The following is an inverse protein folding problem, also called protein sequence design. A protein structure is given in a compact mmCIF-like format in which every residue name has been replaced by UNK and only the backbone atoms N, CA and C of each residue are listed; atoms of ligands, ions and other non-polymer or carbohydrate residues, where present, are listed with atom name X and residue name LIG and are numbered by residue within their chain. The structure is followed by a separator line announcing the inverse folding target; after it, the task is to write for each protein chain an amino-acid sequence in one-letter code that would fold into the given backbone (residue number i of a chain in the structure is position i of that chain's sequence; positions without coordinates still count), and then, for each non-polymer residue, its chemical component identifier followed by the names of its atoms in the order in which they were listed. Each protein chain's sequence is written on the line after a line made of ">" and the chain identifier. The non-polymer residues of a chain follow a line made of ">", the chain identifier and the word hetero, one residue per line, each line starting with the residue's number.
data_IF_361976656300
#
_entry.id   IF_361976656300
#
_cell.length_a   1.000
_cell.length_b   1.000
_cell.length_c   1.000
_cell.angle_alpha   90.00
_cell.angle_beta   90.00
_cell.angle_gamma   90.00
#
_symmetry.space_group_name_H-M   'P 1'
#
loop_
_entity.id
_entity.type
_entity.pdbx_description
1 polymer ?
#
# COMPACT_ATOMS: atom_id res chain seq x y z
N UNK A 1 -7.65 -2.09 -23.21
CA UNK A 1 -7.04 -0.73 -23.25
C UNK A 1 -6.80 -0.31 -21.99
N UNK A 2 -5.59 0.39 -21.27
CA UNK A 2 -4.87 0.77 -20.60
C UNK A 2 -5.65 1.72 -20.46
N UNK A 3 -6.30 1.67 -19.01
CA UNK A 3 -6.48 2.94 -18.51
C UNK A 3 -5.90 4.30 -18.30
N UNK A 4 -5.55 5.33 -19.20
CA UNK A 4 -5.00 6.55 -18.32
C UNK A 4 -5.01 7.12 -17.28
N UNK A 5 -4.05 7.09 -16.28
CA UNK A 5 -4.16 8.34 -15.02
C UNK A 5 -3.80 9.45 -15.41
N UNK A 6 -4.42 10.50 -14.82
CA UNK A 6 -4.46 11.86 -15.33
C UNK A 6 -3.78 12.62 -13.92
N UNK A 7 -2.87 13.14 -14.00
CA UNK A 7 -1.97 13.32 -12.75
C UNK A 7 -2.17 14.94 -12.90
N UNK A 8 -2.28 15.75 -11.60
CA UNK A 8 -2.02 17.11 -11.59
C UNK A 8 -0.46 17.23 -11.84
N UNK A 9 -0.36 18.74 -13.21
CA UNK A 9 0.92 19.11 -13.22
C UNK A 9 0.94 20.52 -12.75
N UNK A 10 2.23 20.13 -12.14
CA UNK A 10 2.59 21.23 -11.21
C UNK A 10 4.32 21.31 -11.78
N UNK A 11 4.34 22.79 -12.55
CA UNK A 11 6.13 23.04 -13.40
C UNK A 11 6.03 22.25 -14.88
N UNK A 12 4.94 21.39 -15.34
CA UNK A 12 5.26 20.57 -16.40
C UNK A 12 5.34 19.04 -16.39
N UNK A 13 5.79 18.82 -14.74
CA UNK A 13 5.77 17.37 -14.32
C UNK A 13 4.17 17.20 -14.08
N UNK A 14 3.93 15.55 -14.31
CA UNK A 14 2.88 14.99 -13.15
C UNK A 14 3.26 14.52 -12.28
N UNK A 15 2.36 15.56 -11.18
CA UNK A 15 2.85 15.14 -9.56
C UNK A 15 1.70 13.87 -9.53
N UNK A 16 2.56 13.06 -8.80
CA UNK A 16 1.60 12.05 -8.32
C UNK A 16 1.16 11.98 -6.67
N UNK A 17 0.07 12.60 -6.14
CA UNK A 17 0.02 12.80 -4.73
C UNK A 17 -0.28 11.34 -3.74
N UNK A 18 0.20 10.82 -3.30
CA UNK A 18 -0.06 9.94 -2.58
C UNK A 18 0.21 9.87 -1.35
N UNK A 19 -1.30 9.06 -0.86
CA UNK A 19 -1.51 8.93 0.85
C UNK A 19 -1.04 7.96 1.13
N UNK A 20 -0.32 7.95 2.59
CA UNK A 20 0.20 6.33 3.20
C UNK A 20 -0.73 6.46 4.43
N UNK A 21 -1.74 5.63 4.41
CA UNK A 21 -2.60 5.08 5.26
C UNK A 21 -1.72 4.16 6.74
N UNK A 22 -1.41 4.67 8.10
CA UNK A 22 -0.86 3.66 9.13
C UNK A 22 1.03 4.18 8.41
N UNK A 23 1.64 5.49 8.45
CA UNK A 23 2.58 5.39 7.76
C UNK A 23 3.64 5.48 9.08
N UNK A 24 3.15 5.68 10.08
CA UNK A 24 4.08 4.73 11.16
C UNK A 24 4.55 3.16 11.07
N UNK A 25 4.34 2.20 10.47
CA UNK A 25 4.53 0.74 10.42
C UNK A 25 5.99 0.81 9.53
N UNK A 26 6.47 -0.37 10.09
CA UNK A 26 7.71 -0.93 10.09
C UNK A 26 8.27 -0.75 8.43
N UNK A 27 7.48 -1.51 7.71
CA UNK A 27 7.18 -1.31 6.15
C UNK A 27 7.22 -0.05 5.26
N UNK A 28 6.46 0.93 6.17
CA UNK A 28 6.00 2.23 5.64
C UNK A 28 7.22 3.26 5.41
N UNK A 29 7.81 3.02 6.35
CA UNK A 29 9.07 3.96 6.57
C UNK A 29 10.12 3.51 5.28
N UNK A 30 10.35 2.58 5.32
CA UNK A 30 10.73 2.18 3.91
C UNK A 30 10.55 2.45 2.54
N UNK A 31 9.30 2.14 2.17
CA UNK A 31 8.23 3.16 1.12
C UNK A 31 8.08 4.77 1.06
N UNK A 32 8.50 4.81 2.37
CA UNK A 32 8.63 6.54 2.41
C UNK A 32 9.58 7.38 2.23
N UNK A 33 10.54 6.34 1.98
CA UNK A 33 12.09 6.49 1.88
C UNK A 33 12.36 6.07 0.56
N UNK A 34 11.85 5.31 -0.29
CA UNK A 34 11.88 5.08 -1.61
C UNK A 34 11.19 5.96 -2.58
N UNK A 35 10.00 6.27 -2.10
CA UNK A 35 8.98 7.70 -2.89
C UNK A 35 10.13 8.81 -2.29
N UNK A 36 10.48 9.08 -1.61
CA UNK A 36 11.00 10.49 -1.32
C UNK A 36 12.49 10.59 -2.34
N UNK A 37 12.80 9.32 -2.97
CA UNK A 37 13.65 9.48 -4.15
C UNK A 37 13.00 9.95 -5.01
N UNK A 38 11.88 10.18 -5.19
CA UNK A 38 11.32 10.34 -7.01
C UNK A 38 10.64 11.75 -7.09
N UNK A 39 11.10 11.93 -7.97
CA UNK A 39 10.50 14.04 -7.97
C UNK A 39 9.36 13.96 -8.51
N UNK A 40 8.30 13.09 -8.96
CA UNK A 40 7.04 13.25 -9.27
C UNK A 40 6.01 12.44 -8.17
N UNK A 41 6.62 12.61 -7.25
CA UNK A 41 5.41 12.17 -5.97
C UNK A 41 5.14 13.12 -4.55
N UNK A 42 4.57 13.53 -4.44
CA UNK A 42 4.06 14.22 -3.57
C UNK A 42 3.06 13.54 -2.31
N UNK A 43 4.54 13.37 -1.19
CA UNK A 43 3.33 12.44 -0.16
C UNK A 43 2.73 13.16 0.94
N UNK A 44 1.66 12.71 1.43
CA UNK A 44 0.85 12.58 2.58
C UNK A 44 0.91 11.08 3.58
N UNK A 45 1.33 11.84 5.25
CA UNK A 45 1.56 10.43 5.91
C UNK A 45 0.38 10.60 6.65
N UNK A 46 -0.78 9.10 6.70
CA UNK A 46 -1.80 9.41 7.79
C UNK A 46 -1.54 8.69 9.23
N UNK A 47 -1.47 8.96 9.98
CA UNK A 47 -0.62 8.47 11.39
C UNK A 47 -2.28 8.72 12.52
N UNK A 48 -2.65 7.82 13.60
CA UNK A 48 -3.04 8.33 14.67
C UNK A 48 -2.26 9.14 15.51
N UNK A 49 -1.13 9.42 15.12
CA UNK A 49 -0.34 9.71 16.42
C UNK A 49 1.04 10.77 15.68
N UNK A 50 0.76 11.86 15.17
CA UNK A 50 1.97 12.33 14.56
C UNK A 50 3.39 12.24 15.06
N UNK A 51 3.60 12.35 16.56
CA UNK A 51 4.72 11.89 17.53
C UNK A 51 4.93 10.29 17.05
N UNK A 52 4.99 9.64 16.94
CA UNK A 52 5.27 8.20 16.05
C UNK A 52 6.15 8.67 14.93
N UNK A 53 6.35 9.08 14.29
CA UNK A 53 7.33 9.75 12.85
C UNK A 53 8.05 9.67 13.58
N UNK A 54 9.35 9.98 13.43
CA UNK A 54 10.45 10.64 13.27
C UNK A 54 10.81 12.00 12.56
N UNK A 55 11.66 13.18 12.68
CA UNK A 55 11.33 13.87 11.82
C UNK A 55 12.20 13.72 10.93
N UNK A 56 13.27 12.80 10.27
CA UNK A 56 13.92 12.26 9.13
C UNK A 56 12.79 11.93 8.25
N UNK A 57 11.91 11.16 8.76
CA UNK A 57 10.74 10.14 7.97
C UNK A 57 9.36 11.32 7.44
N UNK A 58 9.65 12.17 8.36
CA UNK A 58 8.42 13.21 8.04
C UNK A 58 8.45 14.49 7.37
N UNK A 59 10.16 14.83 7.44
CA UNK A 59 10.49 15.90 6.37
C UNK A 59 9.94 15.49 4.99
N UNK A 60 9.84 16.83 4.39
CA UNK A 60 9.29 17.06 2.97
C UNK A 60 8.13 16.03 2.66
N UNK A 61 7.25 15.82 3.86
CA UNK A 61 5.99 15.25 3.42
C UNK A 61 4.80 16.28 4.07
N UNK A 62 3.64 15.87 3.47
CA UNK A 62 2.39 16.52 4.61
C UNK A 62 2.00 15.61 5.85
N UNK A 63 2.07 15.70 6.58
CA UNK A 63 1.30 15.14 7.93
C UNK A 63 -0.18 15.38 8.04
N UNK A 64 -0.62 14.50 8.40
CA UNK A 64 -2.87 14.17 8.31
C UNK A 64 -2.70 13.51 9.54
N UNK A 65 -3.31 13.69 10.90
CA UNK A 65 -3.65 12.65 11.86
C UNK A 65 -4.91 12.52 12.26
N UNK A 66 -5.50 10.91 12.11
CA UNK A 66 -6.31 10.94 12.25
C UNK A 66 -6.43 9.24 12.53
N UNK A 67 -7.70 8.43 12.37
CA UNK A 67 -7.80 7.41 12.91
C UNK A 67 -8.41 6.64 11.46
N UNK A 68 -8.08 5.72 11.09
CA UNK A 68 -8.43 4.70 10.05
C UNK A 68 -9.93 3.84 10.19
N UNK A 69 -10.59 4.26 11.70
CA UNK A 69 -11.67 3.62 11.98
C UNK A 69 -12.65 4.67 12.24
N UNK A 70 -12.30 5.49 11.99
CA UNK A 70 -12.99 7.10 12.18
C UNK A 70 -13.07 7.36 10.53
N UNK A 71 -14.72 7.05 10.04
CA UNK A 71 -14.79 7.05 8.22
C UNK A 71 -14.31 8.51 7.66
N UNK A 72 -14.97 9.81 8.85
CA UNK A 72 -14.29 11.18 8.58
C UNK A 72 -13.36 11.66 8.48
N UNK A 73 -12.48 11.06 9.23
CA UNK A 73 -11.11 11.36 9.27
C UNK A 73 -10.23 10.62 8.01
N UNK A 74 -10.79 9.61 7.59
CA UNK A 74 -10.26 8.90 6.22
C UNK A 74 -10.94 9.77 5.18
N UNK A 75 -12.13 9.90 5.22
CA UNK A 75 -12.33 10.97 4.04
C UNK A 75 -11.84 11.79 3.56
N UNK A 76 -11.46 12.81 4.70
CA UNK A 76 -10.86 14.01 4.50
C UNK A 76 -9.46 13.64 4.05
N UNK A 77 -8.90 13.08 5.02
CA UNK A 77 -7.51 12.53 4.38
C UNK A 77 -7.40 11.91 2.95
N UNK A 78 -7.97 11.20 2.47
CA UNK A 78 -8.32 10.70 0.80
C UNK A 78 -8.67 11.28 -0.08
N UNK A 79 -9.09 12.45 0.31
CA UNK A 79 -9.50 13.92 -0.55
C UNK A 79 -8.67 14.12 -1.30
N UNK A 80 -8.70 14.11 -2.67
CA UNK A 80 -7.47 15.17 -3.35
C UNK A 80 -6.24 13.93 -3.68
N UNK A 81 -6.04 13.10 -3.17
CA UNK A 81 -5.39 12.51 -3.47
C UNK A 81 -5.17 11.12 -4.68
N UNK A 82 -4.70 11.45 -5.35
CA UNK A 82 -4.24 9.73 -6.82
C UNK A 82 -4.08 8.41 -6.41
N UNK A 83 -2.97 8.19 -5.30
CA UNK A 83 -2.90 7.05 -4.76
C UNK A 83 -3.24 6.95 -3.47
N UNK A 84 -3.64 5.74 -3.21
CA UNK A 84 -3.82 5.42 -0.97
C UNK A 84 -3.44 4.33 -1.00
N UNK A 85 -1.84 4.36 -0.57
CA UNK A 85 -1.12 2.84 0.13
C UNK A 85 -1.55 2.79 1.61
N UNK A 86 -1.86 1.44 1.77
CA UNK A 86 -2.67 0.89 2.45
C UNK A 86 -1.67 0.13 3.52
N UNK A 87 -1.04 0.32 4.84
CA UNK A 87 0.19 -0.24 5.62
C UNK A 87 -0.65 -0.36 7.07
N UNK A 88 -1.60 -1.17 7.17
CA UNK A 88 -2.39 -1.07 8.60
C UNK A 88 -2.16 -2.87 9.28
N UNK A 89 -2.19 -2.96 10.43
CA UNK A 89 -3.18 -3.73 11.13
C UNK A 89 -4.13 -3.88 12.11
N UNK A 90 -4.33 -4.79 12.56
CA UNK A 90 -5.84 -5.02 13.68
C UNK A 90 -6.86 -4.75 13.15
N UNK A 91 -7.76 -4.20 13.40
CA UNK A 91 -9.11 -4.35 12.51
C UNK A 91 -9.65 -3.79 11.35
N UNK A 92 -8.33 -4.75 10.73
CA UNK A 92 -8.41 -4.49 9.20
C UNK A 92 -9.41 -4.23 8.48
N UNK A 93 -10.93 -5.39 8.67
CA UNK A 93 -11.88 -5.20 8.08
C UNK A 93 -13.02 -3.71 7.82
N UNK A 94 -12.71 -3.06 9.30
CA UNK A 94 -13.56 -1.92 9.34
C UNK A 94 -12.97 -0.91 9.10
N UNK A 95 -11.24 -0.80 8.80
CA UNK A 95 -10.45 0.28 8.32
C UNK A 95 -10.65 0.43 6.54
N UNK A 96 -10.86 -1.42 6.20
CA UNK A 96 -10.83 -1.53 4.72
C UNK A 96 -12.31 -0.81 4.55
N UNK A 97 -12.99 -0.86 4.95
CA UNK A 97 -14.47 -0.84 4.56
C UNK A 97 -14.29 0.81 4.45
N UNK A 98 -14.03 1.43 5.46
CA UNK A 98 -14.33 2.74 5.61
C UNK A 98 -13.10 3.61 4.56
N UNK A 99 -12.19 2.77 4.10
CA UNK A 99 -11.13 4.01 2.95
C UNK A 99 -11.70 3.14 1.41
N UNK A 100 -11.81 2.08 1.53
CA UNK A 100 -12.45 1.77 -0.01
C UNK A 100 -14.18 2.59 -0.42
N UNK A 101 -15.29 3.30 1.03
CA UNK A 101 -15.95 3.92 0.18
C UNK A 101 -15.36 4.95 0.71
N UNK A 102 -14.47 5.71 1.62
CA UNK A 102 -13.73 7.20 1.07
C UNK A 102 -13.51 7.46 -0.59
N UNK A 103 -12.71 6.40 -0.30
CA UNK A 103 -11.57 6.94 -1.88
C UNK A 103 -13.05 6.31 -3.04
N UNK A 104 -14.01 5.89 -3.01
CA UNK A 104 -15.42 5.49 -4.32
C UNK A 104 -16.24 6.58 -3.98
N UNK A 105 -16.39 7.36 -2.99
CA UNK A 105 -16.98 8.95 -2.78
C UNK A 105 -15.95 9.96 -3.09
N UNK A 106 -14.74 9.88 -2.89
CA UNK A 106 -13.85 10.90 -3.03
C UNK A 106 -13.47 10.64 -4.70
N UNK A 107 -14.12 9.52 -5.19
CA UNK A 107 -13.81 9.29 -6.63
C UNK A 107 -11.76 8.96 -7.00
N UNK A 108 -11.28 8.57 -6.15
CA UNK A 108 -9.81 8.39 -5.48
C UNK A 108 -9.76 6.70 -6.32
N UNK A 109 -9.56 6.44 -7.22
CA UNK A 109 -9.35 4.94 -7.91
C UNK A 109 -8.26 3.83 -7.52
N UNK A 110 -6.75 4.40 -6.94
CA UNK A 110 -5.85 3.94 -7.32
C UNK A 110 -5.25 3.53 -5.55
N UNK A 111 -5.36 2.19 -5.48
CA UNK A 111 -5.54 1.66 -3.92
C UNK A 111 -4.06 0.60 -4.23
N UNK A 112 -3.25 0.40 -3.35
CA UNK A 112 -2.23 -0.36 -2.96
C UNK A 112 -2.40 -0.89 -1.41
N UNK A 113 -2.43 -2.29 -1.17
CA UNK A 113 -2.98 -2.27 -0.36
C UNK A 113 -2.30 -3.71 0.03
N UNK A 114 -0.97 -3.58 1.60
CA UNK A 114 -0.79 -4.71 2.10
C UNK A 114 -1.67 -5.95 2.94
N UNK A 115 -1.47 -7.15 2.11
CA UNK A 115 -1.91 -7.99 3.21
C UNK A 115 -1.39 -8.79 3.88
N UNK A 116 -1.16 -10.72 3.35
CA UNK A 116 0.00 -10.99 3.96
C UNK A 116 -0.37 -12.57 3.07
N UNK A 117 1.05 -13.04 2.88
CA UNK A 117 1.23 -14.63 2.59
C UNK A 117 -0.07 -15.68 3.25
N UNK A 118 -0.52 -16.66 2.83
CA UNK A 118 -0.95 -17.79 3.56
C UNK A 118 -2.62 -17.44 3.53
N UNK A 119 -3.30 -16.07 2.82
CA UNK A 119 -4.09 -15.73 3.15
C UNK A 119 -5.55 -16.88 2.64
N UNK A 120 -5.04 -17.68 1.62
CA UNK A 120 -5.62 -18.48 1.04
C UNK A 120 -5.20 -19.87 1.23
N UNK A 121 -4.60 -19.93 2.28
CA UNK A 121 -4.37 -21.25 2.83
C UNK A 121 -6.00 -22.10 3.49
N UNK A 122 -5.77 -23.61 3.73
CA UNK A 122 -6.97 -23.98 3.93
C UNK A 122 -6.51 -25.14 5.46
N UNK A 123 -6.81 -25.13 6.74
CA UNK A 123 -7.25 -23.90 6.83
C UNK A 123 -6.71 -22.51 6.84
N UNK A 124 -7.72 -21.45 7.12
CA UNK A 124 -7.09 -20.53 7.26
C UNK A 124 -6.87 -20.26 9.29
N UNK A 125 -5.52 -19.85 9.39
CA UNK A 125 -4.95 -19.23 10.42
C UNK A 125 -5.61 -18.28 10.75
N UNK A 126 -6.20 -18.15 12.09
CA UNK A 126 -7.21 -16.91 13.15
C UNK A 126 -6.49 -15.74 12.62
N UNK A 127 -4.66 -15.62 12.46
CA UNK A 127 -3.79 -14.24 12.78
C UNK A 127 -4.08 -14.06 11.67
N UNK A 128 -4.75 -14.29 10.45
CA UNK A 128 -4.87 -13.81 8.88
C UNK A 128 -6.07 -13.87 8.77
N UNK A 129 -6.91 -13.41 9.35
CA UNK A 129 -8.58 -13.41 8.91
C UNK A 129 -8.70 -12.12 8.42
N UNK A 130 -8.10 -11.16 9.49
CA UNK A 130 -8.24 -9.73 9.68
C UNK A 130 -7.64 -9.30 7.96
N UNK A 131 -6.70 -9.70 7.74
CA UNK A 131 -5.31 -9.68 6.35
C UNK A 131 -6.64 -10.10 4.95
N UNK A 132 -7.20 -11.69 5.45
CA UNK A 132 -8.17 -12.10 4.21
C UNK A 132 -9.47 -11.24 4.35
N UNK A 133 -9.97 -10.79 5.07
CA UNK A 133 -10.69 -9.82 5.09
C UNK A 133 -10.64 -8.18 4.23
N UNK A 134 -9.39 -7.87 4.86
CA UNK A 134 -9.43 -6.98 3.93
C UNK A 134 -8.67 -7.08 2.15
N UNK A 135 -8.32 -8.34 2.06
CA UNK A 135 -8.40 -8.25 0.09
C UNK A 135 -9.31 -8.88 0.26
N UNK A 136 -10.66 -9.81 0.39
CA UNK A 136 -11.89 -9.34 0.04
C UNK A 136 -12.70 -8.28 -0.07
N UNK A 137 -12.19 -7.61 0.13
CA UNK A 137 -13.03 -6.06 0.83
C UNK A 137 -12.74 -5.25 -0.42
N UNK A 138 -11.24 -5.10 -0.91
CA UNK A 138 -10.64 -4.12 -1.59
C UNK A 138 -10.64 -5.14 -2.82
N UNK A 139 -10.91 -6.53 -3.24
CA UNK A 139 -11.27 -7.41 -4.23
C UNK A 139 -12.53 -7.09 -4.94
N UNK A 140 -13.14 -7.03 -4.14
CA UNK A 140 -14.75 -6.39 -4.27
C UNK A 140 -15.33 -5.21 -4.54
N UNK A 141 -14.31 -4.35 -4.32
CA UNK A 141 -14.47 -2.85 -4.35
C UNK A 141 -14.45 -2.92 -6.17
N UNK A 142 -14.77 -1.19 -6.48
CA UNK A 142 -14.41 -0.69 -7.77
C UNK A 142 -13.52 -0.04 -8.32
N UNK A 143 -12.54 -0.10 -7.43
CA UNK A 143 -10.95 0.85 -7.79
C UNK A 143 -10.15 -0.16 -8.24
N UNK A 144 -8.65 0.41 -8.47
CA UNK A 144 -7.92 -0.07 -9.43
C UNK A 144 -7.27 -0.60 -8.60
N UNK A 145 -6.81 -1.89 -8.14
CA UNK A 145 -6.23 -2.18 -6.70
C UNK A 145 -5.30 -3.20 -7.06
N UNK A 146 -3.83 -2.85 -6.41
CA UNK A 146 -2.63 -4.20 -6.53
C UNK A 146 -3.32 -4.39 -4.82
N UNK A 147 -3.26 -5.80 -4.49
CA UNK A 147 -3.14 -5.83 -2.85
C UNK A 147 -1.89 -7.13 -3.25
N UNK A 148 -0.64 -6.60 -2.25
CA UNK A 148 0.36 -7.37 -2.13
C UNK A 148 -0.08 -8.15 -0.68
N UNK A 149 0.82 -9.63 -0.96
CA UNK A 149 0.83 -10.57 -0.11
C UNK A 149 2.32 -10.58 -0.05
N UNK A 150 3.02 -9.79 1.17
CA UNK A 150 4.52 -10.46 1.31
C UNK A 150 4.63 -11.46 2.14
N UNK A 151 5.75 -12.21 2.31
CA UNK A 151 6.43 -13.16 3.12
C UNK A 151 6.82 -12.70 4.40
N UNK A 152 7.34 -12.94 5.45
CA UNK A 152 7.75 -12.48 6.60
C UNK A 152 8.94 -11.58 6.44
N UNK A 153 8.75 -10.26 7.12
CA UNK A 153 10.21 -9.47 6.68
C UNK A 153 11.76 -9.31 7.54
N UNK A 154 12.26 -9.35 6.45
CA UNK A 154 14.12 -8.96 6.87
C UNK A 154 14.27 -7.84 6.88
N UNK A 155 15.26 -7.67 7.69
CA UNK A 155 15.77 -6.08 7.62
C UNK A 155 17.42 -6.01 6.29
N UNK A 156 16.78 -6.93 5.35
CA UNK A 156 18.44 -7.60 4.79
C UNK A 156 18.36 -6.13 3.84
N UNK A 157 19.60 -5.65 3.23
CA UNK A 157 19.82 -4.54 2.97
C UNK A 157 20.19 -4.89 1.02
N UNK A 158 19.14 -5.61 0.72
CA UNK A 158 19.11 -5.87 -0.89
C UNK A 158 17.63 -5.74 -1.45
N UNK A 159 17.58 -6.02 -2.64
CA UNK A 159 16.57 -5.69 -3.40
C UNK A 159 16.46 -6.79 -4.56
N UNK A 160 15.83 -7.71 -3.88
CA UNK A 160 15.21 -8.87 -4.77
C UNK A 160 14.18 -9.61 -4.51
N UNK A 161 13.37 -10.17 -5.29
CA UNK A 161 12.10 -10.25 -4.59
C UNK A 161 11.09 -11.05 -6.54
N UNK A 162 10.49 -12.08 -5.83
CA UNK A 162 9.94 -12.62 -7.30
C UNK A 162 7.69 -12.41 -6.35
N UNK A 163 7.26 -12.70 -7.87
CA UNK A 163 6.14 -12.39 -7.81
C UNK A 163 5.03 -13.31 -8.12
N UNK A 164 4.10 -13.66 -7.52
CA UNK A 164 3.22 -15.26 -7.67
C UNK A 164 1.56 -14.18 -8.13
N UNK A 165 1.35 -14.93 -8.72
CA UNK A 165 -0.50 -14.57 -8.66
C UNK A 165 -1.41 -15.22 -7.68
N UNK A 166 -2.72 -14.59 -7.91
CA UNK A 166 -3.44 -15.65 -7.38
C UNK A 166 -4.32 -16.86 -7.62
N UNK A 167 -3.99 -17.85 -6.56
CA UNK A 167 -3.92 -19.08 -7.71
C UNK A 167 -2.64 -20.03 -7.69
N UNK A 168 -1.56 -19.54 -8.08
CA UNK A 168 -0.55 -20.10 -8.32
C UNK A 168 0.05 -20.29 -6.83
N UNK A 169 0.69 -21.16 -6.66
CA UNK A 169 1.81 -21.61 -5.24
C UNK A 169 2.24 -20.55 -4.76
N UNK A 170 1.94 -19.94 -3.16
CA UNK A 170 3.43 -19.67 -3.15
C UNK A 170 4.62 -20.11 -2.85
N UNK A 171 5.77 -18.98 -3.22
CA UNK A 171 6.87 -19.90 -3.41
C UNK A 171 8.08 -18.89 -3.17
N UNK A 172 8.93 -19.24 -2.64
CA UNK A 172 10.13 -18.25 -1.65
C UNK A 172 9.87 -18.37 -0.73
N UNK A 173 10.82 -17.06 0.18
CA UNK A 173 10.93 -16.97 1.54
C UNK A 173 10.98 -15.97 2.04
N UNK A 174 11.33 -15.83 3.29
CA UNK A 174 11.05 -14.28 4.01
C UNK A 174 11.80 -12.64 2.97
N UNK A 175 11.63 -11.75 2.45
CA UNK A 175 11.22 -10.72 1.85
C UNK A 175 12.12 -9.76 2.55
N UNK A 176 12.79 -8.92 1.74
CA UNK A 176 13.22 -7.73 3.16
C UNK A 176 12.34 -6.81 2.66
N UNK A 177 11.97 -5.97 3.50
CA UNK A 177 11.47 -4.33 3.59
C UNK A 177 12.05 -3.60 2.12
N UNK A 178 12.90 -3.18 1.97
CA UNK A 178 13.85 -2.42 1.05
C UNK A 178 13.09 -3.45 -0.37
N UNK A 179 13.19 -4.34 -0.56
CA UNK A 179 12.81 -4.93 -1.66
C UNK A 179 10.87 -4.72 -2.33
N UNK A 180 10.24 -4.82 -0.79
CA UNK A 180 8.77 -4.64 -1.16
C UNK A 180 8.98 -3.55 -1.15
N UNK A 181 9.81 -1.98 -0.63
CA UNK A 181 9.38 -0.83 -1.31
C UNK A 181 9.93 -0.44 -2.44
N UNK A 182 10.83 -1.51 -3.09
CA UNK A 182 11.13 -1.05 -4.29
C UNK A 182 10.31 -1.21 -5.40
N UNK A 183 9.52 -2.56 -4.78
CA UNK A 183 8.33 -3.35 -5.99
C UNK A 183 7.12 -1.41 -5.83
N UNK A 184 6.87 -1.35 -4.49
CA UNK A 184 5.89 -0.57 -4.56
C UNK A 184 6.06 0.90 -5.12
N UNK A 185 7.56 1.31 -5.02
CA UNK A 185 7.81 2.34 -5.96
C UNK A 185 7.92 2.29 -7.05
N UNK A 186 7.96 0.99 -8.13
CA UNK A 186 7.55 1.04 -9.26
C UNK A 186 6.04 1.15 -9.67
N UNK A 187 5.15 0.25 -8.55
CA UNK A 187 3.78 0.75 -9.00
C UNK A 187 3.70 1.76 -8.78
N UNK A 188 4.17 2.67 -8.40
CA UNK A 188 3.81 3.99 -7.70
C UNK A 188 4.01 4.85 -9.10
N UNK A 189 5.31 4.41 -9.42
CA UNK A 189 5.61 5.68 -10.80
C UNK A 189 4.70 5.12 -11.87
N UNK A 190 4.41 3.98 -12.41
CA UNK A 190 3.84 3.47 -13.41
C UNK A 190 2.45 2.38 -12.69
N UNK A 191 1.15 3.15 -12.42
CA UNK A 191 0.00 3.02 -11.49
C UNK A 191 -1.11 2.30 -12.03
N UNK A 192 -0.77 1.63 -13.93
CA UNK A 192 -1.38 1.27 -14.47
C UNK A 192 -0.95 -0.44 -14.51
N UNK A 193 0.35 -0.71 -13.52
CA UNK A 193 0.64 -1.66 -13.40
C UNK A 193 0.47 -2.24 -12.55
N UNK A 194 0.43 -3.91 -12.44
CA UNK A 194 -0.69 -4.89 -11.61
C UNK A 194 -2.09 -4.26 -11.51
N UNK A 195 -2.59 -3.31 -12.13
CA UNK A 195 -3.90 -2.94 -11.86
C UNK A 195 -5.20 -4.24 -11.78
N UNK A 196 -5.64 -4.41 -10.56
CA UNK A 196 -6.63 -5.52 -10.33
C UNK A 196 -5.86 -6.76 -9.78
N UNK A 197 -4.85 -6.75 -9.50
CA UNK A 197 -4.21 -8.04 -9.09
C UNK A 197 -3.70 -8.19 -7.59
N UNK A 198 -3.60 -9.25 -7.09
CA UNK A 198 -3.27 -10.29 -6.28
C UNK A 198 -2.45 -10.75 -6.08
N UNK A 199 -0.95 -9.96 -5.62
CA UNK A 199 0.51 -10.75 -5.60
C UNK A 199 0.52 -10.99 -4.44
N UNK A 200 1.35 -12.55 -4.16
CA UNK A 200 2.40 -12.94 -3.59
C UNK A 200 3.82 -12.37 -3.62
N UNK A 201 4.32 -11.69 -2.59
CA UNK A 201 5.94 -11.21 -2.99
C UNK A 201 6.80 -11.81 -1.62
N UNK A 202 7.88 -12.26 -2.59
CA UNK A 202 8.57 -12.84 -1.76
C UNK A 202 10.07 -12.77 -2.40
N UNK A 203 11.12 -13.42 -1.35
CA UNK A 203 12.31 -13.35 -1.97
C UNK A 203 12.56 -14.75 -2.65
N UNK A 204 13.11 -14.68 -3.80
CA UNK A 204 13.49 -15.77 -4.52
C UNK A 204 13.63 -17.32 -4.29
N UNK A 205 13.76 -18.49 -4.03
CA UNK A 205 14.84 -19.70 -3.59
C UNK A 205 16.11 -19.66 -4.36
N UNK A 206 17.27 -19.88 -4.14
CA UNK A 206 18.43 -19.66 -4.64
C UNK A 206 18.49 -21.35 -5.42
N UNK A 207 18.43 -20.88 -6.24
CA UNK A 207 18.40 -22.50 -7.37
C UNK A 207 20.09 -23.07 -7.12
#
# INVERSE_FOLDING_TARGET
>A
MAKAFTFAKINGVNMKRVIIIGASGSLAQYVIEALKGLNEVELTLFVRNKNRLSTKVSTGCTLVEGDAMNYNDVEKAVSGHDIVYVNLAGHLETMAKNIVQAMEEMNVKRIIAISSIGIYQTPLRSVLIPYRRLADIVESSKLDYTILRPDWFTDADEIKYAITRKGEPEKGTAISRKSIAAFIATIIQSPELYTRENLGISKPEHN
#
